data_IF_183159139821
#
_entry.id   IF_183159139821
#
_cell.length_a   1.000
_cell.length_b   1.000
_cell.length_c   1.000
_cell.angle_alpha   90.00
_cell.angle_beta   90.00
_cell.angle_gamma   90.00
#
_symmetry.space_group_name_H-M   'P 1'
#
loop_
_entity.id
_entity.type
_entity.pdbx_description
1 polymer ?
#
# COMPACT_ATOMS: atom_id res chain seq x y z
N UNK A 1 13.41 26.07 -90.12
CA UNK A 1 11.66 26.27 -89.13
C UNK A 1 11.47 24.60 -88.82
N UNK A 2 10.86 24.63 -87.62
CA UNK A 2 10.53 23.54 -86.78
C UNK A 2 11.58 22.72 -86.01
N UNK A 3 11.64 23.09 -84.51
CA UNK A 3 12.49 22.55 -83.46
C UNK A 3 11.49 21.33 -83.14
N UNK A 4 13.06 19.96 -83.52
CA UNK A 4 12.30 18.63 -82.32
C UNK A 4 12.95 19.12 -80.96
N UNK A 5 11.56 18.88 -80.23
CA UNK A 5 11.97 18.77 -78.61
C UNK A 5 11.75 17.29 -77.91
N UNK A 6 12.36 16.33 -78.21
CA UNK A 6 12.26 15.13 -77.36
C UNK A 6 12.43 15.32 -76.15
N UNK A 7 11.18 15.40 -74.88
CA UNK A 7 11.63 14.79 -73.64
C UNK A 7 10.93 14.30 -73.14
N UNK A 8 11.61 12.76 -72.60
CA UNK A 8 11.39 11.78 -72.24
C UNK A 8 10.43 11.61 -70.81
N UNK A 9 9.43 10.94 -70.94
CA UNK A 9 8.94 9.80 -69.79
C UNK A 9 9.47 9.34 -68.90
N UNK A 10 9.44 9.67 -67.38
CA UNK A 10 10.29 8.56 -66.78
C UNK A 10 9.19 9.02 -65.18
N UNK A 11 8.58 7.80 -65.44
CA UNK A 11 8.10 7.75 -64.19
C UNK A 11 9.07 7.02 -63.14
N UNK A 12 8.64 8.22 -61.47
CA UNK A 12 9.58 7.18 -60.62
C UNK A 12 9.21 7.87 -59.19
N UNK A 13 8.47 6.75 -58.43
CA UNK A 13 7.72 6.64 -57.37
C UNK A 13 9.02 7.10 -55.98
N UNK A 14 8.70 8.19 -54.88
CA UNK A 14 9.33 8.09 -54.04
C UNK A 14 9.04 8.96 -52.82
N UNK A 15 8.58 7.95 -52.21
CA UNK A 15 8.47 7.55 -50.83
C UNK A 15 8.18 9.41 -49.73
N UNK A 16 6.86 9.35 -49.34
CA UNK A 16 6.57 10.35 -48.08
C UNK A 16 6.83 9.48 -46.67
N UNK A 17 8.36 9.64 -46.22
CA UNK A 17 8.45 8.85 -44.88
C UNK A 17 7.96 9.96 -43.93
N UNK A 18 6.37 9.77 -43.02
CA UNK A 18 5.69 9.97 -42.41
C UNK A 18 6.51 8.98 -41.36
N UNK A 19 7.12 9.83 -40.51
CA UNK A 19 7.78 9.38 -39.07
C UNK A 19 6.56 8.93 -37.97
N UNK A 20 5.81 8.19 -38.08
CA UNK A 20 5.15 7.82 -36.87
C UNK A 20 6.09 7.85 -35.74
N UNK A 21 6.31 8.78 -35.37
CA UNK A 21 6.95 9.11 -33.53
C UNK A 21 5.81 7.99 -32.81
N UNK A 22 6.20 6.76 -32.64
CA UNK A 22 5.25 6.48 -31.15
C UNK A 22 5.58 6.73 -30.07
N UNK A 23 4.43 7.14 -29.24
CA UNK A 23 5.35 7.52 -27.98
C UNK A 23 5.53 5.93 -27.05
N UNK A 24 6.62 5.90 -27.04
CA UNK A 24 7.64 4.78 -26.23
C UNK A 24 6.78 4.59 -24.82
N UNK A 25 5.47 4.47 -24.45
CA UNK A 25 4.84 3.72 -23.30
C UNK A 25 6.45 2.99 -22.54
N UNK A 26 6.69 3.76 -21.67
CA UNK A 26 7.99 3.25 -20.63
C UNK A 26 6.75 1.88 -19.75
N UNK A 27 7.34 0.68 -20.68
CA UNK A 27 6.64 -0.47 -20.32
C UNK A 27 7.27 -0.78 -18.42
N UNK A 28 5.54 -0.70 -17.76
CA UNK A 28 6.37 -1.24 -16.59
C UNK A 28 7.37 -2.32 -16.63
N UNK A 29 8.24 -2.42 -15.37
CA UNK A 29 8.60 -4.16 -15.53
C UNK A 29 7.83 -4.87 -14.82
N UNK A 30 6.75 -4.70 -14.25
CA UNK A 30 5.70 -5.81 -13.70
C UNK A 30 4.63 -5.26 -13.61
N UNK A 31 3.77 -6.16 -13.36
CA UNK A 31 1.93 -6.00 -13.63
C UNK A 31 1.75 -6.99 -12.30
N UNK A 32 0.69 -6.74 -12.01
CA UNK A 32 -0.42 -7.03 -10.86
C UNK A 32 -1.20 -7.81 -12.14
N UNK A 33 -1.44 -9.23 -11.59
CA UNK A 33 -2.25 -9.97 -12.46
C UNK A 33 -3.48 -10.92 -11.67
N UNK A 34 -3.62 -10.84 -10.98
CA UNK A 34 -4.54 -11.28 -9.90
C UNK A 34 -4.65 -11.69 -8.61
N UNK A 35 -5.55 -11.07 -7.80
CA UNK A 35 -5.78 -11.13 -6.02
C UNK A 35 -6.77 -12.15 -6.07
N UNK A 36 -6.48 -12.47 -4.62
CA UNK A 36 -7.56 -13.51 -3.92
C UNK A 36 -7.32 -13.74 -2.34
N UNK A 37 -8.63 -13.94 -2.07
CA UNK A 37 -8.85 -14.21 -0.71
C UNK A 37 -9.25 -14.86 -0.31
N UNK A 38 -8.64 -15.95 1.12
CA UNK A 38 -8.73 -17.33 1.68
C UNK A 38 -8.69 -16.89 2.88
N UNK A 39 -9.79 -17.92 3.43
CA UNK A 39 -9.63 -17.64 5.11
C UNK A 39 -9.12 -18.94 5.43
N UNK A 40 -8.04 -18.92 6.20
CA UNK A 40 -7.18 -20.52 6.58
C UNK A 40 -7.36 -19.98 7.95
N UNK A 41 -8.21 -20.83 9.17
CA UNK A 41 -8.80 -21.09 10.49
C UNK A 41 -9.14 -19.78 10.92
N UNK A 42 -8.19 -19.05 11.54
CA UNK A 42 -8.61 -17.63 12.45
C UNK A 42 -7.63 -16.65 11.69
N UNK A 43 -6.81 -16.65 10.35
CA UNK A 43 -6.82 -15.77 9.62
C UNK A 43 -7.57 -15.57 7.69
N UNK A 44 -7.11 -14.47 7.41
CA UNK A 44 -7.67 -14.29 5.92
C UNK A 44 -6.05 -13.92 5.63
N UNK A 45 -6.10 -14.79 4.63
CA UNK A 45 -4.63 -14.42 3.34
C UNK A 45 -4.97 -14.20 2.24
N UNK A 46 -4.63 -13.11 1.98
CA UNK A 46 -4.92 -12.23 0.45
C UNK A 46 -3.61 -12.39 -0.13
N UNK A 47 -3.74 -12.96 -1.24
CA UNK A 47 -2.35 -13.17 -2.46
C UNK A 47 -2.84 -12.15 -3.37
N UNK A 48 -1.56 -11.69 -3.62
CA UNK A 48 -1.59 -10.79 -5.07
C UNK A 48 -0.84 -10.86 -5.77
N UNK A 49 -0.52 -11.91 -6.93
CA UNK A 49 0.21 -12.41 -8.12
C UNK A 49 0.26 -11.60 -8.99
N UNK A 50 1.95 -11.45 -9.22
CA UNK A 50 2.68 -10.83 -10.24
C UNK A 50 3.03 -11.34 -11.41
N UNK A 51 3.45 -10.48 -12.47
CA UNK A 51 3.95 -11.31 -13.81
C UNK A 51 5.41 -11.92 -13.85
N UNK A 52 6.21 -11.12 -12.78
CA UNK A 52 7.22 -11.31 -12.12
C UNK A 52 8.05 -11.21 -10.92
N UNK A 53 8.37 -11.33 -10.60
CA UNK A 53 8.90 -11.06 -8.96
C UNK A 53 9.67 -9.74 -8.23
N UNK A 54 9.09 -9.46 -7.14
CA UNK A 54 9.43 -8.56 -6.42
C UNK A 54 11.00 -8.25 -6.14
N UNK A 55 11.15 -6.83 -7.08
CA UNK A 55 12.65 -6.26 -6.86
C UNK A 55 13.02 -5.62 -4.83
N UNK A 56 11.74 -5.92 -4.56
CA UNK A 56 11.60 -5.18 -3.10
C UNK A 56 10.36 -5.10 -2.46
N UNK A 57 10.76 -5.15 -0.99
CA UNK A 57 9.09 -5.31 -0.69
C UNK A 57 8.21 -3.68 -0.79
N UNK A 58 7.32 -3.67 -1.14
CA UNK A 58 6.00 -2.97 -1.64
C UNK A 58 5.89 -2.43 -0.25
N UNK A 59 5.91 -0.78 -0.14
CA UNK A 59 5.50 -0.13 1.23
C UNK A 59 3.83 0.46 1.28
N UNK A 60 4.02 -0.51 2.95
CA UNK A 60 2.24 -0.90 3.43
C UNK A 60 2.09 0.02 4.42
N UNK A 61 0.91 0.78 4.64
CA UNK A 61 0.34 1.97 5.57
C UNK A 61 -0.95 1.30 5.77
N UNK A 62 -1.46 1.82 7.53
CA UNK A 62 -2.89 1.62 7.53
C UNK A 62 -3.69 2.83 8.17
N UNK A 63 -5.01 3.11 7.80
CA UNK A 63 -5.62 3.41 8.41
C UNK A 63 -6.54 3.16 8.93
N UNK A 64 -7.06 4.09 10.55
CA UNK A 64 -8.03 3.23 11.14
C UNK A 64 -9.72 4.14 10.74
N UNK A 65 -9.78 4.94 10.87
CA UNK A 65 -11.15 5.74 10.71
C UNK A 65 -11.19 5.92 9.07
N UNK A 66 -11.65 4.97 8.08
CA UNK A 66 -12.02 3.96 7.89
C UNK A 66 -10.77 2.88 7.87
N UNK A 67 -10.99 1.82 8.37
CA UNK A 67 -10.30 0.81 8.95
C UNK A 67 -9.69 -0.11 7.40
N UNK A 68 -8.54 0.42 6.95
CA UNK A 68 -7.44 0.04 6.05
C UNK A 68 -6.34 -0.23 5.72
N UNK A 69 -5.31 -1.27 4.80
CA UNK A 69 -4.61 -1.28 4.85
C UNK A 69 -4.03 -0.74 2.81
N UNK A 70 -2.97 0.00 2.81
CA UNK A 70 -3.05 0.39 1.66
C UNK A 70 -1.55 0.12 1.03
N UNK A 71 -1.05 -0.42 0.37
CA UNK A 71 0.04 -1.46 -0.32
C UNK A 71 0.15 -0.75 -1.56
N UNK A 72 1.46 -0.39 -1.52
CA UNK A 72 2.43 0.44 -2.73
C UNK A 72 3.20 -0.39 -3.50
N UNK A 73 3.07 -0.96 -4.89
CA UNK A 73 3.81 -1.61 -5.44
C UNK A 73 4.46 -0.60 -6.75
N UNK A 74 5.44 -0.11 -6.51
CA UNK A 74 6.84 1.05 -7.43
C UNK A 74 7.02 -0.27 -8.18
N UNK A 75 6.88 0.42 -9.41
CA UNK A 75 7.45 -0.45 -11.16
C UNK A 75 6.85 -1.39 -11.27
N UNK A 76 5.40 -1.31 -11.08
CA UNK A 76 4.40 -2.27 -11.16
C UNK A 76 3.11 -1.61 -11.79
N UNK A 77 2.32 -2.46 -13.03
CA UNK A 77 1.63 -1.61 -13.37
C UNK A 77 0.12 -2.61 -13.00
N UNK A 78 -0.97 -1.94 -13.50
CA UNK A 78 -1.99 -2.97 -13.74
C UNK A 78 -2.75 -2.72 -15.00
N UNK A 79 -2.96 -3.58 -15.57
CA UNK A 79 -3.77 -4.02 -16.99
C UNK A 79 -4.99 -2.94 -17.12
N UNK A 80 -6.20 -3.24 -16.44
CA UNK A 80 -7.02 -2.75 -16.19
C UNK A 80 -7.38 -1.27 -15.75
N UNK A 81 -6.07 -0.96 -14.96
CA UNK A 81 -5.62 0.61 -14.94
C UNK A 81 -6.75 1.08 -13.43
N UNK A 82 -7.58 0.59 -13.09
CA UNK A 82 -8.47 0.29 -11.64
C UNK A 82 -9.39 -0.67 -11.66
N UNK A 83 -9.57 -0.70 -10.47
CA UNK A 83 -10.50 -2.26 -10.48
C UNK A 83 -11.33 -2.51 -8.88
N UNK A 84 -12.10 -2.73 -8.55
CA UNK A 84 -12.49 -3.41 -7.22
C UNK A 84 -13.25 -4.76 -6.95
N UNK A 85 -12.62 -5.36 -6.09
CA UNK A 85 -13.08 -6.99 -5.96
C UNK A 85 -13.76 -6.61 -4.68
N UNK A 86 -14.78 -7.34 -4.22
CA UNK A 86 -15.75 -7.58 -3.03
C UNK A 86 -15.54 -9.28 -2.76
N UNK A 87 -15.24 -9.27 -1.59
CA UNK A 87 -14.88 -10.28 -0.66
C UNK A 87 -15.64 -10.96 0.73
N UNK A 88 -16.45 -9.72 0.90
CA UNK A 88 -17.18 -9.71 2.00
C UNK A 88 -16.94 -10.57 3.22
N UNK A 89 -15.81 -10.82 3.34
CA UNK A 89 -15.13 -11.24 4.56
C UNK A 89 -15.50 -10.59 6.05
N UNK A 90 -15.02 -11.53 6.95
CA UNK A 90 -15.17 -11.12 8.37
C UNK A 90 -14.40 -10.07 8.60
N UNK A 91 -13.38 -10.38 8.37
CA UNK A 91 -12.36 -8.92 8.36
C UNK A 91 -12.01 -7.95 6.59
N UNK A 92 -11.59 -8.80 6.06
CA UNK A 92 -11.71 -8.14 4.35
C UNK A 92 -12.57 -7.79 3.68
N UNK A 93 -13.24 -6.82 3.58
CA UNK A 93 -14.49 -6.47 3.32
C UNK A 93 -14.42 -6.46 1.29
N UNK A 94 -13.32 -5.75 1.00
CA UNK A 94 -12.99 -5.61 -0.11
C UNK A 94 -11.36 -5.08 -0.80
N UNK A 95 -10.88 -5.06 -1.73
CA UNK A 95 -9.70 -4.64 -2.34
C UNK A 95 -10.04 -3.42 -3.48
N UNK A 96 -9.49 -2.53 -3.46
CA UNK A 96 -9.32 -1.71 -3.95
C UNK A 96 -7.65 -1.24 -5.09
N UNK A 97 -8.01 -1.74 -6.43
CA UNK A 97 -6.81 -1.53 -7.40
C UNK A 97 -7.18 -0.38 -8.14
N UNK A 98 -5.64 0.59 -7.86
CA UNK A 98 -5.60 1.75 -9.25
C UNK A 98 -3.87 2.35 -9.33
N UNK A 99 -3.67 1.79 -10.51
CA UNK A 99 -2.14 2.15 -11.12
C UNK A 99 -2.31 3.74 -11.12
N UNK A 100 -1.52 4.25 -10.68
CA UNK A 100 -0.93 5.75 -10.49
C UNK A 100 0.41 5.97 -11.01
N UNK A 101 0.82 6.79 -12.15
CA UNK A 101 1.97 6.50 -12.99
C UNK A 101 2.53 5.56 -13.04
N UNK A 102 3.72 5.23 -12.45
CA UNK A 102 4.57 4.37 -12.14
C UNK A 102 4.03 3.18 -10.88
N UNK A 103 3.31 3.21 -10.38
CA UNK A 103 2.87 2.99 -9.09
C UNK A 103 1.48 2.33 -9.09
N UNK A 104 1.56 0.93 -8.70
CA UNK A 104 0.16 0.46 -8.35
C UNK A 104 -0.10 0.37 -6.85
N UNK A 105 -1.38 0.85 -6.40
CA UNK A 105 -1.64 0.87 -5.23
C UNK A 105 -3.14 0.12 -5.24
N UNK A 106 -3.00 -1.00 -3.80
CA UNK A 106 -3.63 -2.16 -3.71
C UNK A 106 -4.26 -1.48 -2.24
N UNK A 107 -5.50 -1.24 -1.84
CA UNK A 107 -6.26 -1.13 -0.55
C UNK A 107 -7.35 -1.82 -0.23
N UNK A 108 -6.79 -2.62 1.06
CA UNK A 108 -7.79 -3.03 1.60
C UNK A 108 -8.68 -2.89 2.24
N UNK A 109 -10.37 -2.64 2.21
CA UNK A 109 -11.23 -2.10 2.91
C UNK A 109 -11.29 -3.19 3.98
N UNK A 110 -11.46 -3.01 5.31
CA UNK A 110 -11.32 -3.87 6.67
C UNK A 110 -12.99 -3.71 7.17
N UNK A 111 -13.59 -4.53 7.73
CA UNK A 111 -14.67 -4.53 8.53
C UNK A 111 -14.07 -3.68 9.90
N UNK A 112 -13.08 -3.95 10.56
CA UNK A 112 -12.01 -3.84 11.57
C UNK A 112 -10.85 -3.25 11.35
N UNK A 113 -9.66 -2.66 12.42
CA UNK A 113 -8.57 -2.59 12.50
C UNK A 113 -8.26 -3.63 13.16
N UNK A 114 -7.10 -4.88 12.52
CA UNK A 114 -7.01 -5.86 12.85
C UNK A 114 -5.17 -6.01 12.27
N UNK A 115 -4.39 -6.22 13.07
CA UNK A 115 -3.08 -7.33 13.08
C UNK A 115 -2.38 -7.94 11.64
N UNK A 116 -1.94 -7.46 10.87
CA UNK A 116 -1.54 -8.15 9.65
C UNK A 116 0.07 -8.20 9.67
N UNK A 117 0.11 -9.30 8.85
CA UNK A 117 2.01 -9.37 8.42
C UNK A 117 2.24 -10.08 6.99
N UNK A 118 2.77 -9.54 6.64
CA UNK A 118 3.56 -9.50 5.15
C UNK A 118 4.44 -10.55 4.13
N UNK A 119 4.76 -10.80 3.27
CA UNK A 119 5.63 -11.72 2.82
C UNK A 119 5.70 -11.76 1.40
N UNK A 120 6.82 -11.66 0.77
CA UNK A 120 7.32 -11.32 -0.30
C UNK A 120 7.50 -13.18 -1.20
N UNK A 121 6.89 -13.99 -2.26
CA UNK A 121 6.91 -15.57 -2.00
C UNK A 121 7.46 -15.27 -3.59
N UNK A 122 8.51 -15.31 -3.99
CA UNK A 122 8.59 -15.54 -5.66
C UNK A 122 7.82 -14.09 -6.17
N UNK A 123 7.29 -14.04 -7.29
CA UNK A 123 6.16 -13.16 -7.69
C UNK A 123 4.79 -12.93 -7.15
N UNK A 124 4.59 -13.31 -5.89
CA UNK A 124 3.33 -13.43 -4.89
C UNK A 124 4.06 -12.29 -3.54
N UNK A 125 2.67 -11.28 -3.79
CA UNK A 125 3.02 -10.69 -2.28
C UNK A 125 1.98 -11.13 -1.25
N UNK A 126 1.91 -11.52 -0.09
CA UNK A 126 1.30 -12.54 1.04
C UNK A 126 0.65 -11.12 1.98
N UNK A 127 -0.73 -11.27 2.14
CA UNK A 127 -0.76 -10.75 3.37
C UNK A 127 -1.58 -11.02 4.24
N UNK A 128 -1.23 -11.51 5.36
CA UNK A 128 -2.06 -12.64 6.63
C UNK A 128 -2.70 -11.53 6.93
N UNK A 129 -4.16 -11.43 7.09
CA UNK A 129 -4.68 -10.61 8.23
C UNK A 129 -5.37 -11.67 9.33
N UNK A 130 -5.30 -11.17 10.90
CA UNK A 130 -6.13 -11.42 11.73
C UNK A 130 -7.29 -11.75 12.27
N UNK A 131 -8.16 -13.07 11.73
CA UNK A 131 -9.22 -12.57 12.45
C UNK A 131 -10.05 -13.20 13.89
N UNK A 132 -8.95 -12.67 14.59
CA UNK A 132 -9.39 -12.74 16.14
C UNK A 132 -10.09 -11.53 15.99
N UNK A 133 -10.97 -10.97 17.13
CA UNK A 133 -11.60 -9.90 17.73
C UNK A 133 -10.18 -9.49 18.92
N UNK A 134 -9.72 -8.42 17.87
CA UNK A 134 -8.49 -7.60 19.39
C UNK A 134 -9.56 -7.00 20.43
N UNK A 135 -9.88 -7.90 21.41
CA UNK A 135 -10.52 -7.19 22.73
C UNK A 135 -10.62 -6.17 22.66
N UNK A 136 -11.57 -4.73 22.85
CA UNK A 136 -11.09 -3.76 23.49
C UNK A 136 -10.87 -3.46 24.86
N UNK A 137 -9.66 -3.77 25.31
CA UNK A 137 -9.96 -3.16 26.94
C UNK A 137 -10.34 -2.08 26.76
N UNK A 138 -11.38 -1.35 27.20
CA UNK A 138 -11.39 0.03 27.61
C UNK A 138 -10.37 0.44 28.63
N UNK A 139 -9.44 1.18 28.13
CA UNK A 139 -8.85 2.06 28.70
C UNK A 139 -9.14 2.85 29.37
N UNK A 140 -9.45 3.46 30.23
CA UNK A 140 -9.66 4.65 30.88
C UNK A 140 -7.90 5.11 31.13
N UNK A 141 -7.45 6.31 30.81
CA UNK A 141 -5.93 6.02 30.27
C UNK A 141 -5.95 7.08 32.19
N UNK A 142 -5.14 6.39 32.95
CA UNK A 142 -4.82 6.24 34.45
C UNK A 142 -3.48 7.03 34.23
N UNK A 143 -3.57 8.39 33.97
CA UNK A 143 -2.27 9.26 34.06
C UNK A 143 -1.60 9.36 35.49
N UNK A 144 -1.56 7.90 35.84
CA UNK A 144 -0.41 7.39 37.29
C UNK A 144 0.95 7.46 36.61
N UNK A 145 2.47 7.72 37.72
CA UNK A 145 3.54 7.36 37.48
C UNK A 145 3.62 6.28 37.33
N UNK A 146 3.80 5.07 36.12
CA UNK A 146 4.10 4.08 36.05
C UNK A 146 5.56 3.87 37.33
N UNK A 147 5.53 3.69 38.76
CA UNK A 147 6.89 2.60 39.12
C UNK A 147 7.17 1.58 38.99
N UNK A 148 8.44 1.84 38.42
CA UNK A 148 9.54 0.55 38.18
C UNK A 148 9.53 -0.76 38.57
N UNK A 149 8.69 -2.00 38.42
CA UNK A 149 8.90 -3.29 38.72
C UNK A 149 9.85 -3.93 37.59
N UNK A 150 10.94 -4.17 38.12
CA UNK A 150 11.64 -5.56 37.17
C UNK A 150 11.02 -6.81 36.69
N UNK A 151 10.22 -6.69 35.90
CA UNK A 151 10.26 -8.00 35.47
C UNK A 151 11.06 -8.60 34.29
N UNK A 152 12.33 -9.54 34.64
CA UNK A 152 12.93 -9.73 33.53
C UNK A 152 12.82 -11.23 33.26
N UNK A 153 11.95 -11.02 31.60
CA UNK A 153 11.99 -12.27 31.20
C UNK A 153 11.05 -11.33 29.49
N UNK A 154 12.01 -11.56 28.40
CA UNK A 154 11.18 -10.91 26.97
C UNK A 154 11.64 -9.78 26.62
N UNK A 155 12.81 -9.08 26.92
CA UNK A 155 13.15 -7.61 26.46
C UNK A 155 13.75 -7.80 24.96
N UNK A 156 13.10 -9.01 24.65
CA UNK A 156 13.80 -9.33 22.63
C UNK A 156 13.15 -8.12 22.09
N UNK A 157 12.06 -8.00 21.96
CA UNK A 157 11.41 -7.37 21.08
C UNK A 157 9.77 -6.55 21.40
N UNK A 158 9.87 -6.31 22.41
CA UNK A 158 8.75 -4.92 22.55
C UNK A 158 8.59 -3.78 21.70
N UNK A 159 7.70 -3.42 21.01
CA UNK A 159 7.94 -2.29 20.21
C UNK A 159 8.28 -1.15 21.07
N UNK A 160 8.68 0.32 20.09
CA UNK A 160 9.04 1.09 20.84
C UNK A 160 9.02 2.39 20.20
N UNK A 161 8.33 3.48 20.78
CA UNK A 161 8.63 4.58 19.96
C UNK A 161 9.80 5.52 19.44
N UNK A 162 10.27 6.01 18.40
CA UNK A 162 11.70 6.03 17.88
C UNK A 162 11.78 7.15 17.71
N UNK A 163 10.65 8.26 17.50
CA UNK A 163 10.30 9.60 17.78
C UNK A 163 8.98 9.93 16.77
N UNK A 164 9.13 11.11 17.17
CA UNK A 164 7.93 12.10 17.35
C UNK A 164 8.00 13.08 16.46
N UNK A 165 7.27 13.62 15.32
CA UNK A 165 7.64 14.69 14.34
C UNK A 165 6.17 15.15 14.36
N UNK A 166 6.17 16.65 14.35
CA UNK A 166 4.53 17.61 13.90
C UNK A 166 5.23 18.55 12.68
N UNK A 167 4.02 17.53 11.29
CA UNK A 167 4.59 18.58 10.47
C UNK A 167 3.13 19.23 10.51
N UNK A 168 3.01 20.41 9.08
CA UNK A 168 1.83 21.00 8.44
C UNK A 168 1.64 20.56 7.44
N UNK A 169 0.43 20.10 6.94
CA UNK A 169 -0.25 19.72 6.18
C UNK A 169 -0.53 20.72 4.83
N UNK A 170 -0.58 19.83 3.57
CA UNK A 170 -0.78 20.92 2.49
C UNK A 170 -2.32 21.86 2.74
N UNK A 171 -3.21 21.22 3.32
CA UNK A 171 -4.67 21.42 3.15
C UNK A 171 -4.72 23.02 4.75
N UNK A 172 -3.82 22.81 5.47
CA UNK A 172 -3.59 23.42 6.45
C UNK A 172 -3.46 22.58 7.62
N UNK A 173 -4.11 21.07 7.63
CA UNK A 173 -4.38 20.08 8.86
C UNK A 173 -2.57 20.26 9.79
N UNK A 174 -2.57 19.79 10.71
CA UNK A 174 -1.23 19.09 11.76
C UNK A 174 -1.50 17.63 11.29
N UNK A 175 -0.33 17.10 10.94
CA UNK A 175 0.42 16.08 10.85
C UNK A 175 1.41 15.47 12.13
N UNK A 176 1.12 14.56 12.72
CA UNK A 176 1.68 13.87 14.10
C UNK A 176 2.41 12.72 12.81
N UNK A 177 3.78 12.28 13.04
CA UNK A 177 4.39 10.83 12.27
C UNK A 177 5.17 10.90 14.09
N UNK A 178 4.75 8.98 13.66
CA UNK A 178 5.35 8.49 15.06
C UNK A 178 6.22 7.24 14.13
N UNK A 179 7.45 7.61 14.44
CA UNK A 179 8.44 6.62 14.10
C UNK A 179 8.40 5.10 15.14
N UNK A 180 7.70 3.92 14.99
CA UNK A 180 7.63 2.92 15.55
C UNK A 180 8.82 1.81 15.15
N UNK A 181 9.24 1.19 16.20
CA UNK A 181 10.58 0.10 15.80
C UNK A 181 10.19 -1.05 15.62
N UNK A 182 8.22 -1.71 15.49
CA UNK A 182 7.76 -2.78 14.72
C UNK A 182 6.22 -1.94 14.43
N UNK A 183 5.30 -2.64 13.99
CA UNK A 183 4.48 -2.39 13.33
C UNK A 183 3.00 -3.29 14.40
N UNK A 184 3.97 -4.42 15.06
CA UNK A 184 3.19 -5.02 15.82
C UNK A 184 2.52 -4.48 17.00
N UNK A 185 2.56 -3.30 17.44
CA UNK A 185 2.39 -1.83 18.42
C UNK A 185 0.64 -2.15 18.31
N UNK A 186 0.07 -2.61 19.22
CA UNK A 186 -1.82 -1.62 18.97
C UNK A 186 -1.67 -0.68 18.88
N UNK A 187 -2.83 0.02 18.08
CA UNK A 187 -2.50 1.76 18.02
C UNK A 187 -4.31 1.93 18.05
N UNK A 188 -4.61 2.43 19.48
CA UNK A 188 -6.06 3.20 19.53
C UNK A 188 -6.05 4.61 19.49
N UNK A 189 -6.86 5.09 18.50
CA UNK A 189 -7.01 6.99 18.55
C UNK A 189 -8.33 6.91 18.68
N UNK A 190 -8.46 7.81 19.64
CA UNK A 190 -9.82 8.25 20.17
C UNK A 190 -10.08 9.64 20.12
N UNK A 191 -11.08 10.27 19.54
CA UNK A 191 -11.56 12.04 20.21
C UNK A 191 -12.18 11.64 21.22
N UNK A 192 -11.64 12.45 21.83
CA UNK A 192 -11.53 13.45 23.51
C UNK A 192 -12.01 14.59 23.22
N UNK A 193 -13.63 14.89 23.29
CA UNK A 193 -13.89 16.54 23.12
C UNK A 193 -12.93 17.18 21.98
N UNK A 194 -12.23 17.92 22.02
CA UNK A 194 -10.97 19.08 21.04
C UNK A 194 -9.87 17.89 20.69
N UNK A 195 -9.55 17.55 21.66
CA UNK A 195 -7.90 16.44 21.96
C UNK A 195 -8.27 15.22 20.96
N UNK A 196 -7.17 14.77 20.15
CA UNK A 196 -7.34 13.38 19.85
C UNK A 196 -6.02 12.87 20.72
N UNK A 197 -6.81 11.74 21.07
CA UNK A 197 -5.44 10.58 21.94
C UNK A 197 -5.63 9.27 20.99
N UNK A 198 -3.78 9.09 21.43
CA UNK A 198 -3.59 8.07 20.32
C UNK A 198 -2.65 7.35 21.55
N UNK A 199 -3.37 6.07 21.80
CA UNK A 199 -2.09 4.79 22.71
C UNK A 199 -2.03 3.64 21.91
N UNK A 200 -0.56 3.67 22.17
CA UNK A 200 0.58 2.81 21.67
C UNK A 200 0.21 1.34 22.71
N UNK A 201 -0.35 0.49 22.35
CA UNK A 201 -0.51 -0.36 23.51
C UNK A 201 0.79 -1.15 23.81
N UNK A 202 1.40 -1.79 24.82
CA UNK A 202 2.45 -2.59 24.68
C UNK A 202 4.06 -1.72 24.28
N UNK A 203 3.66 -0.17 24.32
CA UNK A 203 5.17 0.60 23.14
C UNK A 203 5.85 1.09 24.62
N UNK A 204 7.02 1.00 24.30
CA UNK A 204 8.26 1.57 25.22
C UNK A 204 8.24 3.20 24.43
N UNK A 205 8.73 3.90 26.00
CA UNK A 205 8.54 5.75 25.16
C UNK A 205 10.60 5.65 25.37
N UNK A 206 11.39 6.34 24.66
CA UNK A 206 12.56 6.77 24.93
C UNK A 206 12.54 7.47 26.58
#
# INVERSE_FOLDING_TARGET
MITARWVKALAGAATMVLVLASPAALAQNNQVKQMEANVLGEQTVFTIDLQGPLAQKPADFTTQNPAKIAIDFFDTGFAAGRAQYEYGGKVLKSANVMQIGDRTRVVLNLSRSTTYRTEVRGNQFVVMLDNVQQAATGAVPTFAPATTMPTSAMAANRPSIRNIDFRRGGDGAGRVVVDLSSRDSGINIAQQGQNLVVDFMGTSVP
#
